data_IF_784865588347
#
_entry.id   IF_784865588347
#
_cell.length_a   1.000
_cell.length_b   1.000
_cell.length_c   1.000
_cell.angle_alpha   90.00
_cell.angle_beta   90.00
_cell.angle_gamma   90.00
#
_symmetry.space_group_name_H-M   'P 1'
#
loop_
_entity.id
_entity.type
_entity.pdbx_description
1 polymer ?
#
# COMPACT_ATOMS: atom_id res chain seq x y z
N UNK A 1 -1.44 22.37 2.77
CA UNK A 1 0.41 21.65 2.44
C UNK A 1 0.81 22.87 1.78
N UNK A 2 1.75 22.60 2.09
CA UNK A 2 3.01 23.58 1.63
C UNK A 2 3.97 23.04 0.40
N UNK A 3 3.75 24.01 -0.91
CA UNK A 3 4.13 23.46 -2.17
C UNK A 3 5.01 22.07 -2.05
N UNK A 4 6.27 22.36 -1.62
CA UNK A 4 7.32 21.77 -1.40
C UNK A 4 6.93 20.09 -0.71
N UNK A 5 5.83 20.39 0.01
CA UNK A 5 5.53 18.74 0.16
C UNK A 5 4.70 17.74 -0.76
N UNK A 6 3.89 18.68 -1.58
CA UNK A 6 3.45 17.71 -2.68
C UNK A 6 4.82 17.56 -3.63
N UNK A 7 5.57 18.25 -3.92
CA UNK A 7 6.78 17.61 -4.93
C UNK A 7 7.57 16.73 -4.13
N UNK A 8 7.40 16.76 -3.16
CA UNK A 8 8.62 15.83 -2.06
C UNK A 8 7.84 14.34 -2.34
N UNK A 9 6.06 14.59 -2.05
CA UNK A 9 5.55 13.11 -2.25
C UNK A 9 5.84 12.68 -3.35
N UNK A 10 5.62 13.51 -4.61
CA UNK A 10 5.63 13.40 -6.14
C UNK A 10 7.18 12.60 -6.78
N UNK A 11 8.12 12.90 -6.15
CA UNK A 11 9.24 12.83 -6.20
C UNK A 11 10.04 11.17 -5.94
N UNK A 12 9.14 11.10 -4.19
CA UNK A 12 9.52 10.03 -3.89
C UNK A 12 8.55 8.44 -4.05
N UNK A 13 6.99 9.18 -4.67
CA UNK A 13 5.98 8.04 -5.41
C UNK A 13 7.06 7.43 -6.80
N UNK A 14 7.29 8.95 -7.54
CA UNK A 14 8.34 8.26 -8.67
C UNK A 14 9.01 7.64 -8.75
N UNK A 15 10.39 7.43 -7.94
CA UNK A 15 11.14 6.91 -7.25
C UNK A 15 11.03 5.43 -6.77
N UNK A 16 10.06 5.51 -5.53
CA UNK A 16 9.36 3.92 -5.42
C UNK A 16 8.86 3.21 -7.10
N UNK A 17 7.91 3.76 -7.92
CA UNK A 17 7.87 3.09 -9.17
C UNK A 17 8.91 2.85 -10.19
N UNK A 18 10.01 3.13 -10.16
CA UNK A 18 11.09 3.14 -10.39
C UNK A 18 12.01 1.86 -10.19
N UNK A 19 11.98 1.89 -8.52
CA UNK A 19 12.39 1.04 -8.25
C UNK A 19 11.78 -0.77 -8.67
N UNK A 20 10.70 -0.01 -8.17
CA UNK A 20 9.59 -1.87 -8.17
C UNK A 20 9.73 -1.92 -9.85
N UNK A 21 9.45 -1.02 -10.41
CA UNK A 21 10.20 -0.98 -12.01
C UNK A 21 11.93 -2.26 -12.21
N UNK A 22 12.69 -1.40 -12.17
CA UNK A 22 14.32 -2.17 -11.35
C UNK A 22 14.00 -3.74 -11.10
N UNK A 23 12.97 -3.88 -10.07
CA UNK A 23 13.04 -4.95 -9.19
C UNK A 23 12.19 -6.26 -10.51
N UNK A 24 11.45 -5.47 -11.17
CA UNK A 24 10.79 -6.35 -12.25
C UNK A 24 11.97 -7.33 -13.51
N UNK A 25 12.97 -7.08 -12.96
CA UNK A 25 14.16 -8.01 -13.94
C UNK A 25 14.31 -9.11 -13.03
N UNK A 26 14.22 -9.39 -11.60
CA UNK A 26 14.44 -10.69 -10.84
C UNK A 26 12.67 -11.39 -10.83
N UNK A 27 11.69 -10.70 -10.82
CA UNK A 27 10.74 -11.02 -11.02
C UNK A 27 8.88 -10.72 -11.79
N UNK A 28 8.45 -11.12 -12.24
CA UNK A 28 7.77 -10.78 -13.08
C UNK A 28 6.17 -10.01 -12.11
N UNK A 29 5.83 -10.12 -11.51
CA UNK A 29 4.96 -9.76 -10.58
C UNK A 29 5.45 -8.09 -10.33
N UNK A 30 6.46 -8.01 -9.81
CA UNK A 30 6.93 -6.78 -9.40
C UNK A 30 6.40 -5.66 -10.56
N UNK A 31 6.59 -6.16 -11.64
CA UNK A 31 6.18 -5.52 -13.16
C UNK A 31 4.94 -5.08 -13.17
N UNK A 32 3.99 -5.74 -12.45
CA UNK A 32 2.42 -5.61 -11.86
C UNK A 32 2.15 -4.25 -11.41
N UNK A 33 3.05 -4.70 -9.89
CA UNK A 33 2.97 -3.59 -8.75
C UNK A 33 3.42 -2.29 -9.11
N UNK A 34 4.53 -2.28 -9.84
CA UNK A 34 4.71 -0.72 -10.44
C UNK A 34 4.08 -0.27 -11.63
N UNK A 35 2.91 -0.40 -11.94
CA UNK A 35 2.57 -0.57 -13.46
C UNK A 35 1.31 -0.24 -12.60
N UNK A 36 0.50 -0.88 -11.53
CA UNK A 36 -0.75 -0.41 -10.73
C UNK A 36 -0.41 0.74 -9.97
N UNK A 37 1.19 1.08 -9.57
CA UNK A 37 1.71 1.82 -8.71
C UNK A 37 1.54 3.23 -9.76
N UNK A 38 1.87 3.43 -10.75
CA UNK A 38 2.44 4.52 -11.92
C UNK A 38 0.92 4.86 -12.21
N UNK A 39 -0.24 4.08 -12.53
CA UNK A 39 -1.37 4.60 -12.35
C UNK A 39 -2.13 5.52 -11.29
N UNK A 40 -2.05 4.70 -9.95
CA UNK A 40 -2.73 5.85 -8.78
C UNK A 40 -1.79 7.22 -8.68
N UNK A 41 -0.57 6.89 -9.02
CA UNK A 41 0.11 8.11 -8.96
C UNK A 41 0.00 9.39 -10.07
N UNK A 42 -0.59 8.92 -11.52
CA UNK A 42 -1.16 9.46 -12.39
C UNK A 42 -2.03 9.88 -12.18
N UNK A 43 -3.05 9.43 -11.83
CA UNK A 43 -4.61 9.78 -11.59
C UNK A 43 -5.01 10.38 -10.59
N UNK A 44 -3.86 10.28 -9.40
CA UNK A 44 -3.97 11.23 -8.21
C UNK A 44 -3.36 12.90 -8.77
N UNK A 45 -2.26 12.71 -9.49
CA UNK A 45 -1.89 13.91 -9.95
C UNK A 45 -2.97 14.70 -10.64
N UNK A 46 -4.08 13.76 -11.90
CA UNK A 46 -5.04 14.81 -12.58
C UNK A 46 -6.08 14.84 -11.57
N UNK A 47 -6.25 14.05 -10.66
CA UNK A 47 -7.45 14.29 -9.58
C UNK A 47 -7.18 15.79 -8.72
N UNK A 48 -6.01 16.35 -8.49
CA UNK A 48 -5.69 17.49 -7.80
C UNK A 48 -5.94 18.38 -9.51
N UNK A 49 -5.75 18.88 -10.45
CA UNK A 49 -6.49 19.42 -11.69
C UNK A 49 -8.32 18.96 -11.78
N UNK A 50 -8.75 18.01 -11.43
CA UNK A 50 -10.23 18.29 -11.66
C UNK A 50 -10.78 18.24 -10.24
N UNK A 51 -12.42 18.81 -10.36
CA UNK A 51 -12.93 18.78 -9.76
C UNK A 51 -13.82 17.81 -8.29
N UNK A 52 -14.03 17.85 -7.26
CA UNK A 52 -14.36 17.13 -5.80
C UNK A 52 -15.10 15.88 -6.69
N UNK A 53 -16.46 16.20 -7.62
CA UNK A 53 -16.85 15.22 -7.49
C UNK A 53 -15.88 13.82 -8.79
N UNK A 54 -15.24 13.96 -10.06
CA UNK A 54 -14.33 12.86 -10.42
C UNK A 54 -13.35 12.37 -9.44
N UNK A 55 -12.91 12.97 -8.17
CA UNK A 55 -11.97 12.64 -7.48
C UNK A 55 -12.80 12.10 -6.46
N UNK A 56 -13.88 11.39 -6.20
CA UNK A 56 -15.00 10.80 -5.16
C UNK A 56 -15.33 9.41 -6.03
N UNK A 57 -15.64 9.53 -7.37
CA UNK A 57 -15.74 8.58 -8.10
C UNK A 57 -14.79 7.82 -8.48
N UNK A 58 -13.70 8.35 -8.41
CA UNK A 58 -12.63 7.25 -8.91
C UNK A 58 -11.71 6.67 -7.60
N UNK A 59 -12.09 7.53 -6.31
CA UNK A 59 -11.92 6.94 -5.26
C UNK A 59 -11.83 5.40 -4.57
N UNK A 60 -13.00 4.69 -5.22
CA UNK A 60 -13.01 3.55 -4.77
C UNK A 60 -11.97 2.57 -5.87
N UNK A 61 -12.35 2.98 -7.06
CA UNK A 61 -11.46 1.93 -8.16
C UNK A 61 -9.73 1.82 -8.08
N UNK A 62 -9.52 3.57 -7.39
CA UNK A 62 -8.00 3.75 -6.86
C UNK A 62 -7.43 2.59 -5.70
N UNK A 63 -8.54 2.50 -4.74
CA UNK A 63 -8.26 2.04 -3.39
C UNK A 63 -7.96 0.70 -3.47
N UNK A 64 -9.05 0.10 -4.90
CA UNK A 64 -8.53 -1.40 -5.33
C UNK A 64 -7.37 -1.77 -6.11
N UNK A 65 -7.43 -0.56 -7.03
CA UNK A 65 -5.66 -0.97 -7.61
C UNK A 65 -4.64 -0.83 -6.12
N UNK A 66 -4.54 0.36 -5.45
CA UNK A 66 -3.84 0.40 -4.85
C UNK A 66 -3.49 -1.15 -3.59
N UNK A 67 -4.38 -1.65 -3.15
CA UNK A 67 -4.93 -2.80 -2.63
C UNK A 67 -3.96 -3.94 -3.59
N UNK A 68 -4.27 -4.25 -4.72
CA UNK A 68 -3.70 -4.81 -5.50
C UNK A 68 -2.15 -4.72 -5.82
N UNK A 69 -1.85 -3.72 -6.19
CA UNK A 69 -0.68 -3.10 -5.67
C UNK A 69 0.27 -3.49 -4.41
N UNK A 70 0.00 -3.70 -3.64
CA UNK A 70 0.95 -3.73 -2.36
C UNK A 70 0.85 -5.60 -1.79
N UNK A 71 -0.54 -6.08 -2.58
CA UNK A 71 -0.33 -7.31 -2.54
C UNK A 71 0.60 -7.93 -3.53
N UNK A 72 0.61 -7.61 -5.14
CA UNK A 72 1.61 -8.03 -5.61
C UNK A 72 3.12 -7.63 -5.44
N UNK A 73 3.76 -6.32 -4.50
CA UNK A 73 4.62 -6.26 -3.71
C UNK A 73 5.20 -7.38 -2.77
N UNK A 74 3.76 -7.39 -2.14
CA UNK A 74 4.47 -8.46 -0.80
C UNK A 74 4.35 -9.77 -0.86
N UNK A 75 3.41 -10.21 -2.18
CA UNK A 75 3.97 -11.95 -2.42
C UNK A 75 5.33 -11.93 -3.63
N UNK A 76 5.19 -10.74 -4.23
CA UNK A 76 6.78 -11.10 -4.61
C UNK A 76 7.89 -10.95 -4.19
N UNK A 77 7.64 -10.19 -2.81
CA UNK A 77 9.02 -10.55 -1.82
C UNK A 77 8.69 -11.86 -1.09
N UNK A 78 7.84 -12.37 -1.02
CA UNK A 78 7.40 -13.77 -0.08
C UNK A 78 8.04 -14.84 -1.13
N UNK A 79 7.92 -14.50 -2.64
CA UNK A 79 8.24 -15.66 -3.23
C UNK A 79 9.75 -15.63 -3.65
N UNK A 80 10.12 -14.33 -4.06
CA UNK A 80 11.96 -14.32 -4.13
C UNK A 80 12.63 -15.34 -2.78
N UNK A 81 11.81 -14.59 -1.23
CA UNK A 81 12.58 -15.28 -0.38
C UNK A 81 12.47 -16.82 -0.20
N UNK A 82 11.46 -17.46 -0.51
CA UNK A 82 10.66 -18.65 -0.55
C UNK A 82 12.42 -19.67 -1.08
N UNK A 83 13.14 -19.07 -1.73
CA UNK A 83 14.47 -20.37 -2.35
C UNK A 83 16.16 -19.90 -1.28
N UNK A 84 15.80 -18.39 -0.48
CA UNK A 84 16.55 -18.03 0.21
C UNK A 84 16.20 -18.44 1.89
N UNK A 85 15.14 -17.40 2.23
CA UNK A 85 14.53 -17.79 3.77
C UNK A 85 13.56 -17.86 3.61
N UNK A 86 12.81 -19.19 4.49
CA UNK A 86 11.51 -19.56 4.28
C UNK A 86 10.68 -18.38 5.78
N UNK A 87 11.44 -18.26 6.56
CA UNK A 87 11.06 -17.44 8.03
C UNK A 87 10.51 -16.52 7.46
N UNK A 88 11.60 -16.03 6.19
CA UNK A 88 11.32 -14.37 5.59
C UNK A 88 10.14 -14.00 4.78
N UNK A 89 9.80 -15.72 3.89
CA UNK A 89 8.47 -15.71 2.85
C UNK A 89 7.55 -15.60 4.02
N UNK A 90 7.23 -16.41 4.86
CA UNK A 90 6.40 -16.47 5.99
C UNK A 90 5.69 -15.24 6.40
N UNK A 91 6.72 -14.06 7.00
CA UNK A 91 6.53 -13.02 7.14
C UNK A 91 5.94 -11.98 6.66
N UNK A 92 6.09 -12.67 5.25
CA UNK A 92 5.90 -11.16 4.04
C UNK A 92 4.16 -12.23 3.68
N UNK A 93 3.96 -13.08 3.86
CA UNK A 93 2.81 -13.54 3.31
C UNK A 93 1.84 -13.84 4.52
N UNK A 94 2.26 -13.23 6.33
CA UNK A 94 1.48 -12.80 7.12
C UNK A 94 1.29 -11.85 7.47
N UNK A 95 2.19 -10.60 6.93
CA UNK A 95 1.93 -9.46 6.54
C UNK A 95 1.02 -9.04 5.85
N UNK A 96 0.48 -9.57 4.90
CA UNK A 96 -0.36 -9.39 3.78
C UNK A 96 -1.88 -9.83 4.41
N UNK A 97 -1.68 -11.26 5.29
CA UNK A 97 -2.68 -11.21 5.80
C UNK A 97 -3.59 -10.26 6.74
N UNK A 98 -2.92 -9.73 7.80
CA UNK A 98 -2.43 -8.15 8.45
C UNK A 98 -3.41 -7.55 7.89
N UNK A 99 -2.24 -6.91 6.95
CA UNK A 99 -3.03 -5.70 5.62
C UNK A 99 -4.72 -5.92 5.14
N UNK A 100 -4.86 -7.09 4.76
CA UNK A 100 -6.57 -7.00 5.05
C UNK A 100 -7.18 -7.00 6.08
N UNK A 101 -6.57 -7.89 7.12
CA UNK A 101 -7.29 -7.71 8.42
C UNK A 101 -7.35 -6.02 8.83
N UNK A 102 -6.56 -5.26 8.91
CA UNK A 102 -6.99 -3.81 9.04
C UNK A 102 -7.19 -3.19 8.13
N UNK A 103 -7.27 -3.32 7.00
CA UNK A 103 -8.33 -2.53 5.45
C UNK A 103 -9.51 -2.62 5.48
N UNK A 104 -10.10 -4.43 6.13
CA UNK A 104 -11.17 -4.93 6.62
C UNK A 104 -11.74 -3.89 8.08
N UNK A 105 -11.18 -4.19 9.15
CA UNK A 105 -11.72 -2.94 10.12
C UNK A 105 -11.77 -1.60 10.19
N UNK A 106 -10.78 -0.66 8.79
CA UNK A 106 -11.02 0.59 9.02
C UNK A 106 -12.26 0.55 7.74
N UNK A 107 -12.55 -0.25 6.75
CA UNK A 107 -13.87 0.09 5.86
C UNK A 107 -14.84 -0.33 7.34
N UNK A 108 -15.28 -0.92 8.20
CA UNK A 108 -15.85 -1.62 8.86
C UNK A 108 -16.41 -0.41 9.78
N UNK A 109 -15.58 -0.06 10.47
CA UNK A 109 -15.57 1.23 11.28
C UNK A 109 -16.20 2.46 10.63
N UNK A 110 -15.42 2.61 8.96
CA UNK A 110 -15.93 4.18 8.30
C UNK A 110 -17.67 3.72 8.16
N UNK A 111 -18.36 2.15 7.85
CA UNK A 111 -19.70 2.13 7.79
C UNK A 111 -20.41 2.31 9.21
N UNK A 112 -19.60 2.15 10.34
CA UNK A 112 -20.23 2.00 11.56
C UNK A 112 -20.27 3.48 12.24
N UNK A 113 -19.43 4.52 11.80
CA UNK A 113 -19.09 5.84 11.71
C UNK A 113 -20.82 6.65 11.72
N UNK A 114 -21.71 5.55 10.54
CA UNK A 114 -22.58 6.23 10.29
C UNK A 114 -23.91 5.84 10.99
N UNK A 115 -24.14 4.09 11.72
CA UNK A 115 -24.86 4.00 12.90
C UNK A 115 -24.84 4.09 13.76
N UNK A 116 -23.58 4.19 14.60
CA UNK A 116 -23.05 4.12 15.42
C UNK A 116 -21.50 5.30 15.78
N UNK A 117 -21.54 6.90 15.94
CA UNK A 117 -20.19 7.44 15.31
C UNK A 117 -19.23 7.40 16.36
N UNK A 118 -19.76 7.27 18.26
CA UNK A 118 -18.72 6.74 18.61
C UNK A 118 -17.52 5.50 18.56
N UNK A 119 -18.67 4.73 18.46
CA UNK A 119 -18.13 3.08 18.36
C UNK A 119 -17.11 3.01 17.02
N UNK A 120 -17.71 3.71 15.57
CA UNK A 120 -17.11 3.65 14.33
C UNK A 120 -15.70 3.88 14.64
N UNK A 121 -15.75 5.87 15.66
CA UNK A 121 -14.33 6.34 15.40
C UNK A 121 -13.37 6.02 15.90
N UNK A 122 -13.54 5.02 17.01
CA UNK A 122 -13.26 3.85 17.83
C UNK A 122 -12.32 2.85 17.14
N UNK A 123 -13.40 2.35 16.40
CA UNK A 123 -12.44 1.22 15.56
C UNK A 123 -11.95 1.37 14.50
N UNK A 124 -12.28 2.91 13.49
CA UNK A 124 -11.10 3.76 12.93
C UNK A 124 -10.22 4.24 13.55
N UNK A 125 -9.86 4.47 14.20
CA UNK A 125 -8.63 4.58 15.18
C UNK A 125 -7.96 3.97 15.69
N UNK A 126 -8.59 2.24 15.84
CA UNK A 126 -8.11 1.51 15.98
C UNK A 126 -7.17 0.71 14.70
N UNK A 127 -8.09 0.92 13.79
CA UNK A 127 -7.39 0.83 12.15
C UNK A 127 -6.25 0.99 11.44
N UNK A 128 -6.56 2.56 12.31
CA UNK A 128 -5.42 3.42 11.72
C UNK A 128 -4.12 3.25 12.42
N UNK A 129 -4.06 2.79 13.85
CA UNK A 129 -3.02 2.06 14.71
C UNK A 129 -2.64 0.71 13.70
N UNK A 130 -3.31 0.05 13.33
CA UNK A 130 -2.84 -1.11 12.56
C UNK A 130 -2.22 -0.55 11.43
N UNK A 131 -2.36 -0.08 10.55
CA UNK A 131 -1.98 0.21 9.07
C UNK A 131 -0.24 0.71 9.52
N UNK A 132 -0.38 1.66 10.63
CA UNK A 132 1.07 2.33 11.16
C UNK A 132 1.99 0.84 11.49
N UNK A 133 1.47 -0.04 12.33
CA UNK A 133 1.98 -0.75 12.36
C UNK A 133 2.14 -1.75 11.41
N UNK A 134 1.78 -2.04 10.59
CA UNK A 134 1.84 -2.72 8.87
C UNK A 134 3.04 -1.61 8.68
N UNK A 135 3.03 -1.04 8.35
CA UNK A 135 3.86 -0.33 7.98
C UNK A 135 5.68 0.12 8.30
N UNK A 136 5.54 0.12 9.59
CA UNK A 136 6.69 -0.32 10.71
C UNK A 136 7.03 -1.70 10.08
N UNK A 137 6.26 -2.68 10.14
CA UNK A 137 6.64 -4.34 9.83
C UNK A 137 7.15 -4.33 8.57
N UNK A 138 6.31 -4.05 7.43
CA UNK A 138 6.65 -3.84 6.24
C UNK A 138 8.31 -3.14 5.91
N UNK A 139 8.47 -1.99 6.75
CA UNK A 139 10.00 -1.61 6.34
C UNK A 139 10.74 -2.38 7.38
N UNK A 140 10.65 -3.12 8.70
CA UNK A 140 12.24 -4.06 9.51
C UNK A 140 11.70 -5.34 8.22
N UNK A 141 10.87 -5.69 7.48
CA UNK A 141 11.23 -6.75 6.73
C UNK A 141 11.88 -6.59 5.04
N UNK A 142 11.20 -5.08 4.60
CA UNK A 142 12.48 -4.53 3.53
C UNK A 142 13.98 -4.41 3.98
N UNK A 143 14.12 -3.78 4.90
CA UNK A 143 15.42 -3.72 5.36
C UNK A 143 16.13 -5.42 5.98
N UNK A 144 15.38 -6.42 6.62
CA UNK A 144 15.70 -7.75 6.69
C UNK A 144 15.88 -8.46 5.21
N UNK A 145 15.64 -8.17 4.55
CA UNK A 145 15.49 -8.83 2.61
C UNK A 145 16.21 -8.34 1.96
N UNK A 146 17.01 -6.99 2.28
CA UNK A 146 18.14 -6.18 1.52
C UNK A 146 19.19 -6.32 2.52
N UNK A 147 19.44 -7.28 3.69
CA UNK A 147 20.77 -7.79 4.46
C UNK A 147 21.05 -9.36 4.08
N UNK A 148 19.45 -10.22 3.40
CA UNK A 148 19.79 -11.51 3.05
C UNK A 148 20.38 -11.61 2.19
N UNK A 149 20.51 -10.50 1.18
CA UNK A 149 20.71 -10.55 -0.21
C UNK A 149 22.15 -9.75 -0.27
#
# INVERSE_FOLDING_TARGET
MDFAGSILVGLTSLAYCLILLRLSTVEKDYRKAGIFYLIIVGVSALSGLGGTTLTAILALPLAIVSLLSQYFEMSSHAYVLAGVDINLSDAWTLLWKWTIGVYCGLLAGVILVVLIPILGLIVTLVALIGILIVSIVKLVLLFRTARSF
#
